data_IF_735512893096
#
_entry.id   IF_735512893096
#
_cell.length_a   1.000
_cell.length_b   1.000
_cell.length_c   1.000
_cell.angle_alpha   90.00
_cell.angle_beta   90.00
_cell.angle_gamma   90.00
#
_symmetry.space_group_name_H-M   'P 1'
#
loop_
_entity.id
_entity.type
_entity.pdbx_description
1 polymer ?
#
# COMPACT_ATOMS: atom_id res chain seq x y z
N UNK A 1 5.47 27.69 -2.69
CA UNK A 1 5.60 26.82 -1.67
C UNK A 1 5.57 25.18 -2.30
N UNK A 2 4.06 25.23 -2.17
CA UNK A 2 3.03 23.93 -2.98
C UNK A 2 4.27 23.24 -4.14
N UNK A 3 4.42 23.68 -5.03
CA UNK A 3 5.73 23.09 -5.96
C UNK A 3 6.46 22.35 -5.49
N UNK A 4 7.87 22.94 -4.06
CA UNK A 4 9.36 22.57 -3.69
C UNK A 4 8.35 21.35 -2.41
N UNK A 5 7.52 21.69 -1.94
CA UNK A 5 6.89 20.12 -1.02
C UNK A 5 6.36 18.88 -2.12
N UNK A 6 5.75 18.77 -3.11
CA UNK A 6 5.41 18.26 -4.54
C UNK A 6 6.67 17.56 -4.72
N UNK A 7 7.54 18.41 -5.42
CA UNK A 7 8.93 17.80 -5.67
C UNK A 7 9.84 17.45 -4.59
N UNK A 8 9.56 17.20 -3.63
CA UNK A 8 10.60 16.65 -2.30
C UNK A 8 9.72 15.31 -1.62
N UNK A 9 8.16 14.99 -2.09
CA UNK A 9 7.14 14.29 -1.83
C UNK A 9 7.77 13.52 -3.25
N UNK A 10 7.83 13.56 -4.32
CA UNK A 10 8.17 12.83 -5.73
C UNK A 10 9.24 11.98 -5.71
N UNK A 11 10.17 13.00 -5.22
CA UNK A 11 11.84 12.37 -5.00
C UNK A 11 11.99 11.16 -3.26
N UNK A 12 11.36 11.45 -3.06
CA UNK A 12 11.10 10.47 -1.43
C UNK A 12 10.38 9.06 -2.19
N UNK A 13 9.48 9.49 -2.68
CA UNK A 13 8.62 8.08 -3.39
C UNK A 13 9.16 7.55 -4.03
N UNK A 14 9.70 8.49 -5.08
CA UNK A 14 10.98 7.19 -5.83
C UNK A 14 12.19 6.75 -5.18
N UNK A 15 11.86 6.67 -4.14
CA UNK A 15 13.28 5.32 -3.12
C UNK A 15 12.30 4.78 -2.69
N UNK A 16 11.02 4.62 -2.29
CA UNK A 16 10.05 3.38 -2.36
C UNK A 16 9.71 2.60 -3.24
N UNK A 17 10.70 2.09 -4.47
CA UNK A 17 9.61 1.18 -5.22
C UNK A 17 9.74 -0.55 -4.80
N UNK A 18 8.73 -0.97 -5.41
CA UNK A 18 8.82 -2.80 -5.14
C UNK A 18 9.57 -3.04 -6.05
N UNK A 19 10.21 -3.87 -5.47
CA UNK A 19 11.25 -4.76 -6.64
C UNK A 19 10.95 -6.25 -5.60
N UNK A 20 12.05 -6.98 -6.37
CA UNK A 20 12.14 -8.58 -6.23
C UNK A 20 10.75 -9.34 -5.97
N UNK A 21 10.34 -9.90 -4.87
CA UNK A 21 9.67 -10.61 -4.13
C UNK A 21 8.23 -9.73 -4.00
N UNK A 22 7.24 -9.76 -4.30
CA UNK A 22 6.11 -9.04 -4.02
C UNK A 22 5.24 -10.14 -3.12
N UNK A 23 4.22 -9.42 -2.28
CA UNK A 23 3.49 -9.47 -1.36
C UNK A 23 2.26 -9.08 -1.53
N UNK A 24 1.23 -9.72 -1.79
CA UNK A 24 -0.09 -8.51 -2.34
C UNK A 24 -1.65 -9.27 -1.44
N UNK A 25 -2.07 -7.86 -0.57
CA UNK A 25 -2.94 -8.66 0.46
C UNK A 25 -3.99 -7.53 0.34
N UNK A 26 -5.25 -7.57 0.63
CA UNK A 26 -6.39 -6.78 0.08
C UNK A 26 -7.20 -6.84 1.57
N UNK A 27 -7.86 -5.74 1.76
CA UNK A 27 -8.33 -5.97 3.16
C UNK A 27 -9.87 -4.52 3.03
N UNK A 28 -10.84 -4.92 3.62
CA UNK A 28 -11.89 -4.10 3.65
C UNK A 28 -12.40 -3.72 4.66
N UNK A 29 -12.18 -2.29 4.66
CA UNK A 29 -11.67 -1.41 6.71
C UNK A 29 -12.95 -0.93 6.70
N UNK A 30 -13.99 -0.65 7.72
CA UNK A 30 -15.00 -0.04 8.16
C UNK A 30 -15.90 -0.53 9.33
N UNK A 31 -16.78 0.54 9.47
CA UNK A 31 -17.37 0.59 11.20
C UNK A 31 -18.57 -0.86 10.68
N UNK A 32 -18.99 -1.43 12.10
CA UNK A 32 -20.03 -2.51 11.95
C UNK A 32 -20.93 -2.38 11.35
N UNK A 33 -22.00 -3.65 10.89
CA UNK A 33 -23.03 -3.42 9.77
C UNK A 33 -22.64 -4.10 8.40
N UNK A 34 -23.50 -4.29 7.27
CA UNK A 34 -23.94 -4.72 6.19
C UNK A 34 -22.61 -6.14 5.95
N UNK A 35 -22.99 -6.43 4.42
CA UNK A 35 -21.69 -7.53 4.24
C UNK A 35 -20.60 -7.74 4.99
N UNK A 36 -19.90 -8.39 5.04
CA UNK A 36 -18.36 -8.77 5.55
C UNK A 36 -17.79 -9.27 3.78
N UNK A 37 -16.24 -8.93 4.07
CA UNK A 37 -15.41 -9.07 2.80
C UNK A 37 -16.04 -8.54 1.39
N UNK A 38 -16.04 -9.41 -0.01
CA UNK A 38 -16.30 -9.05 -0.94
C UNK A 38 -17.98 -8.17 -1.18
N UNK A 39 -17.98 -7.73 -1.86
CA UNK A 39 -19.71 -6.97 -2.15
C UNK A 39 -19.60 -6.59 -1.16
N UNK A 40 -18.79 -5.77 -0.14
CA UNK A 40 -19.19 -4.84 0.71
C UNK A 40 -18.91 -3.37 0.65
N UNK A 41 -19.71 -2.57 1.44
CA UNK A 41 -19.51 -1.19 0.60
C UNK A 41 -18.54 -0.65 1.71
N UNK A 42 -17.68 -1.15 2.88
CA UNK A 42 -16.50 -0.69 3.24
C UNK A 42 -15.47 -0.25 2.13
N UNK A 43 -14.29 0.60 2.80
CA UNK A 43 -13.26 0.36 2.13
C UNK A 43 -12.18 -0.17 1.75
N UNK A 44 -12.41 -0.48 0.48
CA UNK A 44 -10.92 -2.07 0.00
C UNK A 44 -9.82 -1.24 -0.04
N UNK A 45 -8.84 -1.78 0.59
CA UNK A 45 -7.80 -1.09 0.72
C UNK A 45 -6.68 -2.79 -0.01
N UNK A 46 -5.79 -2.25 -0.92
CA UNK A 46 -4.74 -3.09 -1.16
C UNK A 46 -3.56 -2.79 -0.84
N UNK A 47 -2.58 -3.18 -0.09
CA UNK A 47 -1.06 -3.48 0.12
C UNK A 47 -0.48 -4.50 -0.69
N UNK A 48 0.74 -3.65 -1.35
CA UNK A 48 1.92 -4.70 -1.68
C UNK A 48 3.00 -4.87 -1.33
N UNK A 49 3.63 -5.37 -1.00
CA UNK A 49 4.69 -5.58 0.30
C UNK A 49 6.10 -6.39 -0.73
N UNK A 50 7.46 -5.36 -0.94
CA UNK A 50 8.44 -6.24 -1.30
C UNK A 50 9.08 -7.06 -0.25
N UNK A 51 9.72 -8.40 -0.35
CA UNK A 51 10.72 -8.92 0.65
C UNK A 51 11.91 -9.57 0.17
N UNK A 52 12.56 -9.36 0.69
CA UNK A 52 14.25 -9.54 0.27
C UNK A 52 14.20 -11.33 0.37
N UNK A 53 15.39 -11.33 -0.27
CA UNK A 53 15.39 -13.42 -0.41
C UNK A 53 15.24 -14.18 1.02
N UNK A 54 15.51 -13.13 1.93
CA UNK A 54 15.89 -13.47 3.10
C UNK A 54 14.14 -13.79 3.96
N UNK A 55 13.15 -13.34 2.90
CA UNK A 55 11.99 -13.38 3.51
C UNK A 55 11.75 -12.08 4.91
N UNK A 56 12.40 -10.80 4.51
CA UNK A 56 12.45 -9.92 4.78
C UNK A 56 11.45 -8.79 4.47
N UNK A 57 10.82 -8.08 5.23
CA UNK A 57 9.72 -6.99 4.46
C UNK A 57 11.10 -5.82 3.91
N UNK A 58 10.33 -4.83 3.09
CA UNK A 58 11.84 -3.58 2.65
C UNK A 58 11.06 -3.06 2.31
N UNK A 59 9.84 -2.69 1.16
CA UNK A 59 8.75 -1.67 1.14
C UNK A 59 7.76 -1.72 0.90
N UNK A 60 6.32 -1.10 1.53
CA UNK A 60 5.04 -1.47 0.90
C UNK A 60 4.51 -0.15 0.20
N UNK A 61 3.88 -0.48 -0.23
CA UNK A 61 3.01 0.68 -1.25
C UNK A 61 1.56 0.40 -1.35
N UNK A 62 0.49 1.40 -0.84
CA UNK A 62 -1.34 1.13 -1.05
C UNK A 62 -1.77 2.00 -1.09
N UNK A 63 -2.76 1.15 -2.09
CA UNK A 63 -4.44 1.68 -3.18
C UNK A 63 -5.56 1.94 -2.35
#
# INVERSE_FOLDING_TARGET
MLQKIREAMIRRDSQYMLDGLIEIDDAFIGGPGGKRGRGTKKAKVVVSLSITEEGRPQFAQGE
#
